data_IF_575570275148
#
_entry.id   IF_575570275148
#
_cell.length_a   1.000
_cell.length_b   1.000
_cell.length_c   1.000
_cell.angle_alpha   90.00
_cell.angle_beta   90.00
_cell.angle_gamma   90.00
#
_symmetry.space_group_name_H-M   'P 1'
#
loop_
_entity.id
_entity.type
_entity.pdbx_description
1 polymer ?
#
# COMPACT_ATOMS: atom_id res chain seq x y z
N UNK A 1 -19.45 17.65 7.74
CA UNK A 1 -17.90 16.86 8.01
C UNK A 1 -18.01 15.48 7.59
N UNK A 2 -16.98 14.37 6.92
CA UNK A 2 -16.93 13.65 6.98
C UNK A 2 -15.89 12.64 7.24
N UNK A 3 -15.73 12.33 8.09
CA UNK A 3 -14.62 11.09 8.72
C UNK A 3 -14.35 10.16 8.21
N UNK A 4 -13.28 9.50 8.08
CA UNK A 4 -12.39 8.30 6.93
C UNK A 4 -13.57 7.88 5.80
N UNK A 5 -13.95 8.62 4.86
CA UNK A 5 -15.02 8.28 3.61
C UNK A 5 -14.67 7.32 2.80
N UNK A 6 -13.03 7.54 2.66
CA UNK A 6 -12.13 6.33 1.86
C UNK A 6 -12.09 4.90 2.41
N UNK A 7 -12.32 4.46 3.81
CA UNK A 7 -12.03 3.56 4.97
C UNK A 7 -12.86 2.31 3.84
N UNK A 8 -12.34 1.14 3.93
CA UNK A 8 -12.90 -0.09 3.33
C UNK A 8 -13.29 -0.01 1.70
N UNK A 9 -12.63 0.95 1.19
CA UNK A 9 -13.74 1.43 -0.10
C UNK A 9 -12.28 0.88 -1.26
N UNK A 10 -12.72 0.39 -2.38
CA UNK A 10 -12.00 0.29 -3.84
C UNK A 10 -11.50 1.54 -4.63
N UNK A 11 -10.48 1.47 -5.21
CA UNK A 11 -9.97 2.77 -5.33
C UNK A 11 -11.08 3.59 -6.50
N UNK A 12 -12.03 3.03 -7.44
CA UNK A 12 -12.85 3.96 -8.27
C UNK A 12 -13.78 4.54 -7.03
N UNK A 13 -14.13 3.54 -5.66
CA UNK A 13 -15.10 3.62 -5.05
C UNK A 13 -14.81 4.87 -4.13
N UNK A 14 -13.90 4.80 -4.10
CA UNK A 14 -12.98 6.03 -2.58
C UNK A 14 -12.85 7.96 -3.67
N UNK A 15 -12.34 7.62 -5.07
CA UNK A 15 -12.79 8.61 -5.92
C UNK A 15 -14.15 9.07 -6.33
N UNK A 16 -14.72 8.44 -6.69
CA UNK A 16 -16.45 8.33 -6.56
C UNK A 16 -17.13 9.29 -5.39
N UNK A 17 -16.98 8.78 -4.50
CA UNK A 17 -17.09 9.51 -2.69
C UNK A 17 -16.23 10.97 -2.72
N UNK A 18 -15.18 11.26 -3.18
CA UNK A 18 -14.43 12.47 -3.32
C UNK A 18 -15.05 12.81 -4.04
N UNK A 19 -15.81 12.97 -5.36
CA UNK A 19 -16.59 13.77 -6.05
C UNK A 19 -17.66 13.95 -5.52
N UNK A 20 -18.51 13.11 -5.23
CA UNK A 20 -19.70 13.09 -4.65
C UNK A 20 -19.66 14.01 -3.59
N UNK A 21 -18.71 13.98 -2.24
CA UNK A 21 -18.33 14.93 -1.21
C UNK A 21 -18.01 16.36 -1.33
N UNK A 22 -17.23 16.65 -2.99
CA UNK A 22 -16.71 17.59 -3.77
C UNK A 22 -18.03 18.29 -4.15
N UNK A 23 -19.02 18.02 -4.35
CA UNK A 23 -20.14 18.20 -5.01
C UNK A 23 -21.06 18.64 -3.77
N UNK A 24 -20.67 18.53 -2.95
CA UNK A 24 -21.76 19.54 -1.36
C UNK A 24 -21.02 20.89 -1.04
N UNK A 25 -20.03 21.35 -2.11
CA UNK A 25 -19.52 22.82 -1.90
C UNK A 25 -20.26 23.56 -2.49
N UNK A 26 -21.58 24.78 -1.99
CA UNK A 26 -21.87 25.85 -2.46
C UNK A 26 -21.12 26.84 -1.48
N UNK A 27 -21.31 28.32 -1.72
CA UNK A 27 -20.25 29.73 -1.42
C UNK A 27 -21.03 29.76 0.06
N UNK A 28 -22.28 28.90 0.78
CA UNK A 28 -22.75 29.24 2.30
C UNK A 28 -22.16 27.63 2.53
N UNK A 29 -21.93 26.60 2.32
CA UNK A 29 -21.37 25.38 3.09
C UNK A 29 -20.20 25.15 3.03
N UNK A 30 -19.25 24.75 4.17
CA UNK A 30 -17.87 24.30 4.61
C UNK A 30 -18.25 22.50 5.51
N UNK A 31 -17.21 22.38 4.44
CA UNK A 31 -17.08 20.75 4.46
C UNK A 31 -15.65 20.09 4.78
N UNK A 32 -15.45 19.84 5.66
CA UNK A 32 -14.40 19.09 6.34
C UNK A 32 -13.86 18.00 6.32
N UNK A 33 -13.16 17.46 6.20
CA UNK A 33 -13.37 16.15 5.82
C UNK A 33 -11.58 15.25 6.23
N UNK A 34 -11.99 14.71 7.16
CA UNK A 34 -10.60 13.70 7.91
C UNK A 34 -10.25 12.74 6.75
N UNK A 35 -9.19 12.20 6.16
CA UNK A 35 -8.94 11.49 5.59
C UNK A 35 -7.70 10.62 5.47
N UNK A 36 -6.77 9.55 5.26
CA UNK A 36 -5.43 9.08 5.29
C UNK A 36 -4.91 8.71 3.99
N UNK A 37 -5.88 8.62 2.87
CA UNK A 37 -5.48 8.48 1.46
C UNK A 37 -5.00 9.79 0.68
N UNK A 38 -3.95 10.05 1.20
CA UNK A 38 -3.25 11.05 0.07
C UNK A 38 -3.55 11.52 -1.27
N UNK A 39 -3.76 10.44 -1.71
CA UNK A 39 -4.25 10.66 -2.88
C UNK A 39 -5.70 10.97 -3.34
N UNK A 40 -6.84 10.93 -2.13
CA UNK A 40 -8.01 11.19 -2.18
C UNK A 40 -8.18 12.21 -1.58
N UNK A 41 -7.06 13.08 -0.78
CA UNK A 41 -6.87 14.23 0.06
C UNK A 41 -6.62 15.43 -0.80
N UNK A 42 -5.28 14.97 -2.16
CA UNK A 42 -5.10 15.70 -2.76
C UNK A 42 -6.47 16.09 -4.12
N UNK A 43 -7.30 15.46 -3.87
CA UNK A 43 -8.59 15.88 -5.31
C UNK A 43 -9.49 16.23 -3.94
N UNK A 44 -10.12 15.98 -2.63
CA UNK A 44 -11.18 16.27 -2.12
C UNK A 44 -10.90 17.67 -1.61
N UNK A 45 -9.68 18.26 -1.21
CA UNK A 45 -9.47 19.40 -0.47
C UNK A 45 -8.76 20.25 -1.06
N UNK A 46 -8.70 21.55 -0.53
CA UNK A 46 -8.25 22.79 -1.30
C UNK A 46 -7.33 23.26 -0.19
N UNK A 47 -7.46 23.13 0.86
CA UNK A 47 -6.51 23.48 2.23
C UNK A 47 -6.85 22.24 3.19
N UNK A 48 -5.55 22.29 3.74
CA UNK A 48 -5.39 21.27 4.33
C UNK A 48 -4.71 21.55 5.97
N UNK A 49 -5.30 21.40 7.16
CA UNK A 49 -4.69 21.20 8.67
C UNK A 49 -3.64 19.94 8.91
N UNK A 50 -2.53 19.58 9.28
CA UNK A 50 -1.93 18.76 9.52
C UNK A 50 -2.59 18.19 10.96
N UNK A 51 -2.96 16.93 11.67
CA UNK A 51 -2.79 16.90 13.04
C UNK A 51 -1.74 15.70 13.46
N UNK A 52 -1.09 16.22 14.67
CA UNK A 52 0.27 15.43 14.98
C UNK A 52 0.23 15.31 16.52
N UNK A 53 1.18 14.57 16.76
CA UNK A 53 1.53 14.31 18.48
C UNK A 53 1.51 12.70 18.78
N UNK A 54 2.02 12.80 20.08
CA UNK A 54 1.82 11.48 20.23
C UNK A 54 0.44 10.70 20.63
N UNK A 55 0.13 9.26 20.44
CA UNK A 55 -1.28 8.72 20.11
C UNK A 55 -1.64 8.47 22.01
N UNK A 56 -2.66 8.84 22.56
CA UNK A 56 -3.23 8.80 23.28
C UNK A 56 -2.62 9.50 24.26
N UNK A 57 -1.88 10.35 24.31
CA UNK A 57 -1.20 11.38 25.11
C UNK A 57 -1.27 12.99 24.98
N UNK A 58 -1.27 13.39 23.51
CA UNK A 58 -2.01 14.33 22.75
C UNK A 58 -1.86 14.87 21.07
N UNK A 59 -2.11 15.62 20.99
CA UNK A 59 -2.49 16.11 19.55
C UNK A 59 -2.68 17.61 19.41
N UNK A 60 -2.21 18.24 18.23
CA UNK A 60 -2.05 19.33 17.35
C UNK A 60 -2.20 19.60 16.65
N UNK A 61 -2.96 20.62 16.30
CA UNK A 61 -3.36 20.72 14.73
C UNK A 61 -2.42 22.18 13.90
N UNK A 62 -1.70 22.50 12.75
CA UNK A 62 -1.38 23.06 12.38
C UNK A 62 -2.80 24.04 11.78
N UNK A 63 -1.59 25.43 11.90
CA UNK A 63 -2.64 26.15 10.70
C UNK A 63 -2.82 25.56 9.33
N UNK A 64 -3.66 26.03 8.38
CA UNK A 64 -3.82 25.23 7.04
C UNK A 64 -3.21 25.73 6.49
N UNK A 65 -2.69 24.80 5.64
CA UNK A 65 -1.55 25.00 4.38
C UNK A 65 -2.48 24.98 3.01
N UNK A 66 -1.69 25.25 1.62
CA UNK A 66 -2.50 24.79 0.68
C UNK A 66 -2.19 23.03 0.17
N UNK A 67 -3.21 22.60 -0.41
CA UNK A 67 -3.05 21.60 -0.60
C UNK A 67 -1.82 20.62 -1.08
N UNK A 68 -0.68 21.31 -1.84
CA UNK A 68 0.45 21.05 -2.09
C UNK A 68 1.66 21.08 -0.81
N UNK A 69 1.48 22.34 -0.04
CA UNK A 69 2.59 22.24 0.82
C UNK A 69 2.22 21.46 2.13
N UNK A 70 0.89 21.52 2.27
CA UNK A 70 0.26 20.43 3.77
C UNK A 70 1.02 19.06 3.44
N UNK A 71 0.98 18.43 2.18
CA UNK A 71 0.99 16.76 1.73
C UNK A 71 2.23 17.20 2.13
N UNK A 72 3.11 17.95 1.22
CA UNK A 72 4.58 17.89 1.53
C UNK A 72 5.22 18.11 2.78
N UNK A 73 4.81 18.78 3.92
CA UNK A 73 5.09 18.95 5.13
C UNK A 73 4.47 17.32 5.97
N UNK A 74 3.54 16.96 5.28
CA UNK A 74 3.14 16.00 6.34
C UNK A 74 3.98 14.68 5.45
N UNK A 75 4.47 14.51 4.64
CA UNK A 75 5.58 13.66 4.30
C UNK A 75 6.77 13.62 4.23
N UNK A 76 7.42 14.85 4.70
CA UNK A 76 8.98 15.31 5.06
C UNK A 76 9.08 15.07 6.87
N UNK A 77 7.14 15.54 7.31
CA UNK A 77 7.37 14.55 8.68
C UNK A 77 7.60 15.88 9.78
N UNK A 78 7.98 17.10 9.04
CA UNK A 78 8.75 18.33 9.87
C UNK A 78 7.82 19.51 9.37
N UNK A 79 7.53 20.43 10.17
CA UNK A 79 6.91 21.48 9.81
C UNK A 79 7.72 22.81 10.02
N UNK A 80 8.84 23.28 8.64
CA UNK A 80 9.51 24.08 8.58
C UNK A 80 9.52 25.70 9.66
N UNK A 81 8.09 25.70 9.77
CA UNK A 81 7.95 27.22 10.67
C UNK A 81 7.49 26.80 11.97
N UNK A 82 7.20 25.69 12.42
CA UNK A 82 7.58 25.10 13.72
C UNK A 82 8.76 24.80 13.98
N UNK A 83 9.70 24.39 13.20
CA UNK A 83 11.05 23.67 13.50
C UNK A 83 10.41 22.25 14.13
N UNK A 84 9.66 21.50 14.11
CA UNK A 84 9.08 20.42 14.76
C UNK A 84 9.22 19.23 13.87
N UNK A 85 9.59 18.06 13.94
CA UNK A 85 9.34 16.85 13.46
C UNK A 85 8.52 15.63 14.32
N UNK A 86 7.70 15.10 13.38
CA UNK A 86 5.91 15.12 14.08
C UNK A 86 5.25 14.36 13.80
N UNK A 87 5.36 12.91 12.93
CA UNK A 87 5.00 11.60 12.22
C UNK A 87 5.56 10.80 11.93
N UNK A 88 5.58 9.46 11.47
CA UNK A 88 5.88 8.76 11.26
C UNK A 88 4.87 7.91 10.77
N UNK A 89 3.99 7.73 10.55
CA UNK A 89 2.75 7.26 9.60
C UNK A 89 1.86 6.40 9.68
N UNK A 90 0.73 6.24 9.00
CA UNK A 90 -0.67 4.99 8.39
C UNK A 90 -1.03 5.09 7.06
N UNK A 91 -2.32 4.28 6.56
CA UNK A 91 -3.06 3.25 7.16
C UNK A 91 -3.69 2.51 5.76
N UNK A 92 -4.33 1.52 5.67
CA UNK A 92 -4.99 0.28 4.90
C UNK A 92 -6.07 0.26 3.74
N UNK A 93 -6.42 -1.12 3.40
CA UNK A 93 -7.38 -1.56 2.99
C UNK A 93 -7.35 -1.95 0.91
N UNK A 94 -7.62 -2.96 0.50
CA UNK A 94 -8.62 -4.26 0.88
C UNK A 94 -9.03 -5.42 -0.65
N UNK A 95 -8.48 -5.90 -1.04
CA UNK A 95 -8.72 -7.60 -2.26
C UNK A 95 -7.68 -8.91 -1.82
N UNK A 96 -9.18 -9.86 -1.66
CA UNK A 96 -8.59 -10.95 -1.60
C UNK A 96 -8.33 -12.52 -2.29
N UNK A 97 -9.30 -12.40 -3.26
CA UNK A 97 -10.05 -13.83 -3.97
C UNK A 97 -8.62 -14.55 -4.70
N UNK A 98 -8.22 -13.96 -5.98
CA UNK A 98 -7.44 -14.32 -6.73
C UNK A 98 -5.96 -15.20 -6.21
N UNK A 99 -5.63 -14.74 -4.41
CA UNK A 99 -4.61 -15.23 -4.18
C UNK A 99 -4.69 -16.51 -3.51
N UNK A 100 -6.19 -16.98 -3.09
CA UNK A 100 -6.45 -18.49 -2.85
C UNK A 100 -6.36 -19.68 -3.90
N UNK A 101 -6.79 -19.42 -5.19
CA UNK A 101 -6.55 -19.91 -6.33
C UNK A 101 -4.87 -20.63 -6.64
N UNK A 102 -4.55 -19.49 -6.40
CA UNK A 102 -3.30 -19.39 -7.06
C UNK A 102 -2.43 -20.53 -5.62
N UNK A 103 -2.96 -20.39 -4.33
CA UNK A 103 -2.11 -20.73 -3.13
C UNK A 103 -2.88 -22.38 -3.20
N UNK A 104 -4.18 -22.71 -4.09
CA UNK A 104 -4.42 -24.59 -4.08
C UNK A 104 -5.60 -24.41 -4.31
N UNK A 105 -6.61 -23.39 -3.18
CA UNK A 105 -7.91 -23.76 -3.71
C UNK A 105 -8.83 -24.06 -4.85
N UNK A 106 -9.00 -24.99 -4.92
CA UNK A 106 -9.24 -25.68 -6.32
C UNK A 106 -10.23 -24.98 -7.21
N UNK A 107 -10.16 -24.58 -8.67
CA UNK A 107 -11.25 -23.35 -9.85
C UNK A 107 -12.31 -24.80 -9.95
N UNK A 108 -13.30 -23.76 -10.01
CA UNK A 108 -14.67 -25.30 -10.50
C UNK A 108 -14.08 -25.78 -11.98
N UNK A 109 -13.45 -25.44 -12.97
CA UNK A 109 -12.99 -26.05 -13.66
C UNK A 109 -11.57 -26.96 -13.69
N UNK A 110 -11.58 -27.84 -13.81
CA UNK A 110 -10.44 -29.05 -13.64
C UNK A 110 -9.67 -28.55 -14.62
N UNK A 111 -8.38 -27.84 -14.27
CA UNK A 111 -6.86 -27.88 -14.62
C UNK A 111 -5.59 -26.95 -13.94
N UNK A 112 -4.36 -27.44 -14.20
CA UNK A 112 -3.19 -26.34 -13.50
C UNK A 112 -3.56 -26.90 -12.30
N UNK A 113 -2.93 -28.48 -11.94
CA UNK A 113 -2.21 -28.88 -10.39
C UNK A 113 -0.42 -28.63 -10.10
N UNK A 114 -0.07 -27.72 -10.60
CA UNK A 114 1.24 -26.95 -10.57
C UNK A 114 1.99 -27.59 -9.06
N UNK A 115 2.85 -28.29 -9.24
CA UNK A 115 3.33 -29.03 -7.79
C UNK A 115 4.43 -27.55 -7.36
N UNK A 116 4.31 -26.56 -7.14
CA UNK A 116 4.98 -25.08 -6.91
C UNK A 116 4.55 -24.97 -5.11
N UNK A 117 5.79 -24.99 -4.35
CA UNK A 117 5.97 -24.91 -3.23
C UNK A 117 5.43 -23.18 -3.18
N UNK A 118 4.58 -22.67 -2.29
CA UNK A 118 3.87 -21.37 -2.37
C UNK A 118 3.75 -21.12 -0.82
N UNK A 119 4.90 -19.57 -0.75
CA UNK A 119 4.56 -18.89 0.65
C UNK A 119 3.76 -17.79 0.57
N UNK A 120 1.98 -18.19 1.11
CA UNK A 120 1.46 -16.64 1.28
C UNK A 120 1.74 -16.17 2.51
N UNK A 121 1.80 -14.70 2.19
CA UNK A 121 1.21 -14.02 3.33
C UNK A 121 -0.02 -13.52 2.86
N UNK A 122 -1.27 -13.97 3.62
CA UNK A 122 -2.50 -13.28 3.62
C UNK A 122 -2.94 -12.08 3.95
N UNK A 123 -3.81 -11.50 3.46
CA UNK A 123 -4.01 -10.04 3.58
C UNK A 123 -4.68 -9.80 5.23
N UNK A 124 -5.42 -10.92 5.58
CA UNK A 124 -5.86 -10.62 7.11
C UNK A 124 -5.01 -11.56 8.08
N UNK A 125 -4.63 -10.87 9.09
CA UNK A 125 -3.69 -11.93 10.20
C UNK A 125 -4.12 -11.61 11.00
N UNK A 126 -4.46 -13.01 11.49
CA UNK A 126 -5.25 -12.79 13.63
C UNK A 126 -4.04 -13.51 14.39
N UNK A 127 -3.83 -12.54 15.31
CA UNK A 127 -2.62 -13.55 16.05
C UNK A 127 -3.43 -14.37 16.83
N UNK A 128 -3.40 -15.89 16.58
CA UNK A 128 -3.78 -16.64 17.09
C UNK A 128 -2.44 -17.44 17.87
N UNK A 129 -1.27 -17.29 17.24
CA UNK A 129 0.04 -18.08 18.44
C UNK A 129 -0.28 -17.58 19.51
N UNK A 130 0.16 -18.36 20.88
CA UNK A 130 0.46 -18.40 22.24
C UNK A 130 1.78 -18.09 22.22
N UNK A 131 2.53 -17.01 22.68
CA UNK A 131 3.79 -16.97 23.15
C UNK A 131 4.12 -15.93 22.04
N UNK A 132 5.42 -16.00 22.39
CA UNK A 132 6.48 -14.70 21.74
C UNK A 132 6.82 -14.69 20.15
N UNK A 133 7.55 -13.20 19.64
CA UNK A 133 7.72 -13.62 18.14
C UNK A 133 8.81 -13.91 18.15
N UNK A 134 9.60 -14.19 18.63
CA UNK A 134 10.82 -15.01 18.77
C UNK A 134 10.97 -16.77 19.04
N UNK A 135 9.34 -17.07 19.68
CA UNK A 135 8.91 -18.48 19.51
C UNK A 135 8.24 -18.89 18.50
N UNK A 136 7.36 -18.08 17.43
CA UNK A 136 7.12 -17.78 16.58
C UNK A 136 7.85 -17.98 15.31
N UNK A 137 8.78 -16.89 14.81
CA UNK A 137 9.97 -16.70 14.23
C UNK A 137 10.61 -18.19 14.38
N UNK A 138 11.17 -18.93 15.65
CA UNK A 138 12.08 -19.85 15.36
C UNK A 138 11.32 -21.42 15.05
N UNK A 139 9.97 -21.41 15.72
CA UNK A 139 9.39 -22.56 15.07
C UNK A 139 8.94 -22.45 13.24
N UNK A 140 8.80 -21.66 12.91
CA UNK A 140 8.27 -21.59 11.55
C UNK A 140 9.38 -21.26 10.22
N UNK A 141 10.39 -20.53 11.04
CA UNK A 141 11.49 -20.05 10.34
C UNK A 141 12.91 -20.24 10.50
N UNK A 142 13.25 -21.05 11.25
CA UNK A 142 14.46 -21.25 11.97
C UNK A 142 15.94 -21.95 11.35
N UNK A 143 15.63 -21.82 10.04
CA UNK A 143 17.25 -22.03 9.09
C UNK A 143 17.18 -20.24 8.29
N UNK A 144 16.21 -20.14 8.33
CA UNK A 144 16.38 -18.48 7.53
C UNK A 144 16.41 -17.58 8.85
N UNK A 145 15.90 -17.55 10.25
CA UNK A 145 16.02 -16.72 11.21
C UNK A 145 17.83 -16.79 11.70
N UNK A 146 18.33 -17.65 11.66
CA UNK A 146 19.67 -17.89 11.77
C UNK A 146 20.94 -17.62 10.48
N UNK A 147 20.68 -17.29 9.78
CA UNK A 147 20.88 -16.83 8.47
C UNK A 147 21.43 -15.87 8.91
N UNK A 148 22.55 -14.92 8.71
CA UNK A 148 23.08 -13.78 8.92
C UNK A 148 22.57 -12.53 7.52
N UNK A 149 22.56 -13.00 6.11
CA UNK A 149 21.93 -12.28 5.20
C UNK A 149 20.30 -12.11 5.75
N UNK A 150 20.02 -13.39 6.10
CA UNK A 150 18.20 -12.94 6.27
C UNK A 150 18.17 -11.76 7.64
N UNK A 151 19.10 -11.76 8.30
CA UNK A 151 19.23 -10.88 9.63
C UNK A 151 19.47 -9.55 8.99
N UNK A 152 20.57 -9.50 8.30
CA UNK A 152 20.74 -7.98 7.48
C UNK A 152 19.69 -7.27 6.57
N UNK A 153 19.33 -8.39 5.81
CA UNK A 153 18.85 -7.67 4.79
C UNK A 153 16.96 -7.83 4.94
N UNK A 154 16.68 -8.77 5.90
CA UNK A 154 15.37 -8.67 6.26
C UNK A 154 14.67 -8.27 7.68
N UNK A 155 15.44 -8.95 9.09
CA UNK A 155 15.29 -8.72 10.08
C UNK A 155 14.98 -7.20 10.68
N UNK A 156 16.68 -6.74 10.54
CA UNK A 156 16.70 -5.50 10.83
C UNK A 156 16.37 -4.31 10.05
N UNK A 157 16.45 -4.52 8.96
CA UNK A 157 15.38 -3.13 8.18
C UNK A 157 13.58 -3.04 8.74
N UNK A 158 13.01 -4.30 8.50
CA UNK A 158 11.81 -4.05 9.60
C UNK A 158 11.64 -4.25 10.76
N UNK A 159 12.53 -3.84 11.62
CA UNK A 159 12.95 -3.46 13.20
C UNK A 159 12.14 -4.61 13.58
N UNK A 160 12.04 -5.76 13.83
CA UNK A 160 11.96 -6.94 14.32
C UNK A 160 12.37 -7.37 15.53
N UNK A 161 13.83 -7.04 15.61
CA UNK A 161 14.26 -7.14 16.93
C UNK A 161 14.11 -6.23 18.35
N UNK A 162 13.40 -5.13 18.04
CA UNK A 162 12.52 -4.93 19.08
C UNK A 162 10.75 -5.51 19.37
N UNK A 163 11.19 -6.50 18.82
CA UNK A 163 9.50 -7.29 18.73
C UNK A 163 9.82 -8.65 18.94
N UNK A 164 10.51 -8.73 19.48
CA UNK A 164 10.94 -10.41 19.43
C UNK A 164 10.89 -11.26 20.78
N UNK A 165 10.69 -10.32 22.13
CA UNK A 165 10.17 -11.04 23.59
C UNK A 165 8.18 -10.32 23.37
N UNK A 166 7.98 -9.74 22.39
CA UNK A 166 6.68 -9.33 22.72
C UNK A 166 5.93 -10.57 22.68
N UNK A 167 4.49 -11.00 23.23
CA UNK A 167 3.35 -11.96 22.83
C UNK A 167 2.90 -11.34 21.22
N UNK A 168 3.09 -12.24 20.50
CA UNK A 168 2.24 -12.04 19.35
C UNK A 168 0.49 -11.93 19.67
N UNK A 169 -0.12 -11.57 20.45
CA UNK A 169 -1.49 -11.11 20.41
C UNK A 169 -1.43 -10.16 21.40
N UNK A 170 -0.60 -9.22 21.59
CA UNK A 170 -0.37 -8.04 22.06
C UNK A 170 0.04 -6.57 20.73
N UNK A 171 0.72 -7.29 19.95
CA UNK A 171 1.05 -6.82 18.93
C UNK A 171 0.40 -5.97 17.88
N UNK A 172 0.45 -4.50 17.90
CA UNK A 172 -0.34 -3.65 16.84
C UNK A 172 -0.43 -4.52 15.27
N UNK A 173 -1.88 -3.70 14.63
CA UNK A 173 -1.56 -4.16 13.45
C UNK A 173 -0.92 -3.68 12.36
N UNK A 174 0.45 -3.03 12.18
CA UNK A 174 1.24 -2.98 11.58
C UNK A 174 2.64 -3.78 12.15
N UNK A 175 2.86 -3.83 13.59
CA UNK A 175 3.62 -4.60 13.98
C UNK A 175 3.92 -6.06 13.84
N UNK A 176 2.32 -6.91 13.40
CA UNK A 176 1.88 -7.98 13.19
C UNK A 176 2.21 -8.42 11.95
N UNK A 177 1.82 -7.07 11.04
CA UNK A 177 2.35 -7.22 9.74
C UNK A 177 3.66 -7.81 8.98
N UNK A 178 4.21 -6.44 9.59
CA UNK A 178 6.00 -6.96 9.35
C UNK A 178 6.23 -7.95 10.20
N UNK A 179 5.81 -8.42 10.89
CA UNK A 179 5.99 -10.49 11.43
C UNK A 179 5.55 -10.97 10.08
N UNK A 180 4.14 -10.90 9.88
CA UNK A 180 3.51 -11.38 8.58
C UNK A 180 4.42 -11.56 7.43
N UNK A 181 5.16 -10.34 7.26
CA UNK A 181 6.36 -10.11 5.79
C UNK A 181 7.33 -11.00 6.05
N UNK A 182 8.06 -10.57 7.08
CA UNK A 182 9.22 -11.85 7.70
C UNK A 182 8.68 -13.17 7.47
N UNK A 183 7.66 -13.74 8.21
CA UNK A 183 7.42 -15.67 7.72
C UNK A 183 7.23 -15.56 7.11
N UNK A 184 6.15 -15.04 5.71
CA UNK A 184 5.96 -15.37 4.58
C UNK A 184 7.43 -15.19 3.96
N UNK A 185 8.33 -14.47 3.65
CA UNK A 185 9.79 -14.55 3.14
C UNK A 185 10.38 -15.35 3.65
N UNK A 186 10.93 -15.80 5.14
CA UNK A 186 11.43 -16.96 5.77
C UNK A 186 10.90 -17.99 5.23
N UNK A 187 10.13 -18.85 4.80
CA UNK A 187 9.05 -20.01 4.79
C UNK A 187 10.70 -20.89 3.93
N UNK A 188 10.99 -22.00 4.17
CA UNK A 188 12.05 -22.52 3.56
C UNK A 188 11.50 -23.00 2.00
N UNK A 189 12.30 -23.56 1.14
CA UNK A 189 11.82 -24.56 -0.58
C UNK A 189 11.13 -23.71 -1.04
N UNK A 190 10.27 -22.29 -0.76
CA UNK A 190 9.81 -21.53 -1.29
C UNK A 190 9.85 -21.70 -2.91
N UNK A 191 9.23 -21.65 -3.98
CA UNK A 191 9.24 -21.20 -5.21
C UNK A 191 8.69 -19.73 -5.75
N UNK A 192 7.78 -19.87 -5.25
CA UNK A 192 6.61 -18.33 -5.40
C UNK A 192 6.45 -17.96 -4.00
N UNK A 193 6.29 -16.48 -3.97
CA UNK A 193 5.54 -15.81 -3.15
C UNK A 193 4.38 -15.10 -3.49
N UNK A 194 3.49 -15.40 -2.93
CA UNK A 194 1.98 -14.51 -2.52
C UNK A 194 2.12 -13.50 -2.08
N UNK A 195 2.13 -12.46 -2.09
CA UNK A 195 2.17 -11.42 -0.71
C UNK A 195 0.47 -10.73 -1.13
N UNK A 196 -0.22 -10.92 -0.42
CA UNK A 196 -1.43 -10.36 -0.07
C UNK A 196 -1.72 -9.31 0.50
N UNK A 197 -1.38 -7.69 -0.24
CA UNK A 197 -1.20 -6.78 0.64
C UNK A 197 -0.30 -6.39 1.62
N UNK A 198 0.71 -6.76 1.31
CA UNK A 198 2.30 -6.07 2.61
C UNK A 198 1.82 -4.95 2.90
N UNK A 199 1.44 -3.75 2.50
CA UNK A 199 1.44 -2.21 2.30
C UNK A 199 0.31 -2.32 3.99
N UNK A 200 -0.71 -3.26 3.50
CA UNK A 200 -1.85 -3.25 5.05
C UNK A 200 -1.39 -2.89 6.29
N UNK A 201 -1.69 -2.02 6.64
CA UNK A 201 -1.35 -1.48 8.58
C UNK A 201 0.25 -0.72 8.46
N UNK A 202 0.95 -1.19 7.40
CA UNK A 202 1.90 -0.47 7.41
C UNK A 202 1.86 1.36 7.12
N UNK A 203 2.83 1.59 7.81
CA UNK A 203 3.06 3.28 7.46
C UNK A 203 4.25 3.63 6.44
N UNK A 204 3.81 4.78 5.62
CA UNK A 204 4.85 5.24 4.52
C UNK A 204 6.21 4.64 4.61
N UNK A 205 6.92 4.95 5.48
CA UNK A 205 8.28 4.66 5.71
C UNK A 205 8.10 3.11 6.11
N UNK A 206 7.69 2.45 6.42
CA UNK A 206 7.80 0.72 6.46
C UNK A 206 7.03 0.32 5.24
N UNK A 207 6.57 1.08 4.24
CA UNK A 207 5.92 0.66 2.88
C UNK A 207 7.50 0.85 2.12
N UNK A 208 7.81 1.65 2.24
CA UNK A 208 9.42 2.25 1.52
C UNK A 208 10.43 1.03 1.97
N UNK A 209 10.65 0.74 3.24
CA UNK A 209 11.25 -0.16 3.86
C UNK A 209 10.81 -1.94 3.30
N UNK A 210 9.71 -1.91 3.41
CA UNK A 210 9.23 -3.45 3.48
C UNK A 210 9.19 -3.66 1.87
N UNK A 211 8.90 -3.06 0.87
CA UNK A 211 8.84 -2.72 -0.61
C UNK A 211 10.50 -2.57 -1.17
N UNK A 212 11.26 -2.20 -0.45
CA UNK A 212 13.07 -2.54 -0.55
C UNK A 212 13.10 -3.95 -0.48
N UNK A 213 12.68 -4.26 1.17
CA UNK A 213 13.17 -5.77 1.70
C UNK A 213 12.78 -6.83 0.68
N UNK A 214 11.60 -6.85 0.50
CA UNK A 214 10.66 -7.19 -0.30
C UNK A 214 11.44 -7.84 -2.20
N UNK A 215 11.54 -6.71 -2.29
CA UNK A 215 11.88 -6.69 -4.06
C UNK A 215 13.80 -7.65 -3.93
N UNK A 216 14.43 -7.14 -2.73
CA UNK A 216 15.77 -7.53 -2.56
C UNK A 216 15.97 -8.25 -2.19
N UNK A 217 15.32 -9.12 -1.52
CA UNK A 217 14.95 -10.71 -1.14
C UNK A 217 14.86 -11.51 -2.41
N UNK A 218 13.56 -11.25 -2.74
CA UNK A 218 13.01 -12.11 -3.91
C UNK A 218 14.47 -11.81 -5.33
N UNK A 219 14.97 -10.95 -5.31
CA UNK A 219 15.82 -10.56 -6.54
C UNK A 219 17.11 -11.41 -5.93
N UNK A 220 17.76 -11.27 -4.87
CA UNK A 220 18.56 -12.42 -4.51
C UNK A 220 18.65 -13.43 -4.12
N UNK A 221 17.57 -14.33 -3.87
CA UNK A 221 17.37 -15.28 -3.68
C UNK A 221 16.92 -16.24 -5.07
N UNK A 222 16.53 -15.40 -6.32
CA UNK A 222 16.25 -15.32 -7.69
C UNK A 222 15.17 -16.31 -7.69
N UNK A 223 13.89 -15.63 -7.09
CA UNK A 223 12.56 -16.43 -6.95
C UNK A 223 11.62 -15.50 -7.36
N UNK A 224 10.20 -15.92 -7.69
CA UNK A 224 9.02 -15.03 -8.40
C UNK A 224 8.34 -14.92 -7.15
N UNK A 225 7.24 -13.48 -7.47
CA UNK A 225 6.46 -13.52 -5.96
C UNK A 225 5.32 -12.64 -7.16
N UNK A 226 4.33 -13.11 -6.62
CA UNK A 226 2.76 -12.05 -7.35
C UNK A 226 2.67 -11.29 -5.97
N UNK A 227 2.50 -9.87 -6.00
CA UNK A 227 2.39 -9.02 -4.92
C UNK A 227 0.67 -8.36 -5.30
N UNK A 228 -0.11 -8.24 -4.40
CA UNK A 228 -1.33 -7.48 -4.79
C UNK A 228 -0.94 -6.13 -3.39
N UNK A 229 -1.69 -4.96 -4.34
CA UNK A 229 -1.55 -3.77 -3.83
C UNK A 229 -2.61 -2.59 -4.29
N UNK A 230 -2.62 -1.94 -3.33
CA UNK A 230 -3.41 -0.84 -3.96
C UNK A 230 -2.76 0.71 -3.75
N UNK A 231 -1.55 0.38 -3.19
CA UNK A 231 -0.90 1.67 -3.02
C UNK A 231 0.27 1.90 -4.50
N UNK A 232 -0.31 2.66 -5.26
CA UNK A 232 0.66 2.92 -6.72
C UNK A 232 1.83 2.85 -6.17
N UNK A 233 2.75 3.48 -4.79
CA UNK A 233 4.04 3.36 -5.10
C UNK A 233 4.90 2.84 -4.01
N UNK A 234 4.13 1.57 -3.68
CA UNK A 234 4.67 0.46 -3.36
C UNK A 234 4.30 -0.68 -4.38
N UNK A 235 3.08 -1.17 -5.48
CA UNK A 235 3.12 -1.26 -6.72
C UNK A 235 4.01 -1.04 -7.79
N UNK A 236 4.55 0.18 -7.78
CA UNK A 236 5.39 0.73 -9.03
C UNK A 236 6.53 0.36 -8.86
N UNK A 237 7.36 0.40 -7.32
CA UNK A 237 8.42 0.11 -6.97
C UNK A 237 8.71 -1.65 -7.19
N UNK A 238 7.88 -2.37 -6.63
CA UNK A 238 7.76 -3.91 -6.50
C UNK A 238 7.73 -4.68 -8.04
N UNK A 239 6.97 -3.80 -8.88
CA UNK A 239 6.48 -4.77 -10.17
C UNK A 239 7.18 -4.64 -11.45
N UNK A 240 8.04 -5.67 -11.64
CA UNK A 240 8.52 -5.44 -13.34
C UNK A 240 7.51 -5.66 -14.06
N UNK A 241 6.20 -6.40 -13.80
CA UNK A 241 5.20 -6.78 -14.48
C UNK A 241 3.82 -6.75 -13.59
N UNK A 242 2.53 -6.26 -14.83
CA UNK A 242 1.41 -5.63 -13.83
C UNK A 242 0.26 -6.59 -14.83
N UNK A 243 -0.54 -7.20 -13.79
CA UNK A 243 -1.72 -8.02 -14.33
C UNK A 243 -2.60 -6.74 -13.33
N UNK A 244 -3.77 -6.29 -15.08
CA UNK A 244 -5.16 -5.59 -14.54
C UNK A 244 -6.04 -6.50 -14.11
N UNK A 245 -6.77 -6.27 -13.10
CA UNK A 245 -8.26 -6.67 -13.42
C UNK A 245 -9.45 -5.70 -13.59
N UNK A 246 -10.22 -6.32 -14.42
CA UNK A 246 -11.40 -5.73 -14.96
C UNK A 246 -12.83 -6.22 -15.08
N UNK A 247 -13.73 -5.52 -14.55
CA UNK A 247 -15.08 -5.91 -14.70
C UNK A 247 -16.02 -5.49 -13.77
N UNK A 248 -16.99 -5.90 -13.36
CA UNK A 248 -17.86 -5.16 -12.49
C UNK A 248 -17.87 -5.75 -11.36
N UNK A 249 -17.78 -5.46 -9.98
CA UNK A 249 -17.57 -6.00 -8.53
C UNK A 249 -18.83 -6.80 -8.44
N UNK A 250 -18.31 -7.68 -7.59
CA UNK A 250 -19.30 -8.88 -7.12
C UNK A 250 -20.31 -9.14 -8.63
N UNK A 251 -20.01 -8.58 -9.55
CA UNK A 251 -20.87 -9.43 -11.12
C UNK A 251 -19.93 -10.61 -12.14
N UNK A 252 -18.73 -9.68 -12.49
CA UNK A 252 -17.81 -10.19 -13.31
C UNK A 252 -16.02 -9.83 -12.83
N UNK A 253 -15.04 -10.51 -13.16
CA UNK A 253 -13.63 -9.78 -13.17
C UNK A 253 -13.12 -10.92 -14.14
N UNK A 254 -12.00 -9.83 -14.73
CA UNK A 254 -11.42 -10.60 -15.98
C UNK A 254 -9.90 -10.25 -15.78
N UNK A 255 -9.31 -11.02 -15.85
CA UNK A 255 -7.65 -10.97 -15.69
C UNK A 255 -6.91 -10.97 -16.91
N UNK A 256 -5.87 -9.86 -16.77
CA UNK A 256 -4.73 -9.75 -18.26
C UNK A 256 -3.83 -10.57 -18.25
N UNK A 257 -3.13 -10.81 -19.18
CA UNK A 257 -1.83 -11.39 -18.89
C UNK A 257 -0.87 -10.35 -18.78
N UNK A 258 0.24 -11.03 -18.05
CA UNK A 258 1.10 -9.83 -17.41
C UNK A 258 1.94 -9.21 -18.55
N UNK A 259 1.31 -7.95 -18.71
CA UNK A 259 2.53 -6.60 -19.17
C UNK A 259 2.99 -5.91 -18.43
N UNK A 260 4.00 -5.19 -19.24
CA UNK A 260 4.34 -4.00 -18.92
C UNK A 260 4.14 -3.20 -17.95
N UNK A 261 5.00 -2.66 -16.48
CA UNK A 261 4.48 -1.89 -15.70
C UNK A 261 3.62 -0.34 -16.56
N UNK A 262 4.35 0.59 -17.22
CA UNK A 262 3.71 1.57 -18.65
C UNK A 262 2.50 0.83 -18.74
N UNK A 263 2.10 -0.38 -19.73
CA UNK A 263 0.64 -0.35 -20.53
C UNK A 263 -0.39 -0.68 -18.96
N UNK A 264 -0.22 -1.56 -17.84
CA UNK A 264 -0.96 -2.06 -16.98
C UNK A 264 -1.36 -1.01 -16.60
N UNK A 265 -0.24 0.44 -15.95
CA UNK A 265 -0.69 1.20 -15.21
C UNK A 265 -1.72 2.33 -16.19
N UNK A 266 -1.30 2.55 -16.98
CA UNK A 266 -2.55 3.24 -18.47
C UNK A 266 -3.52 2.38 -18.69
N UNK A 267 -3.76 1.21 -18.60
CA UNK A 267 -4.89 0.62 -18.96
C UNK A 267 -5.66 0.75 -17.77
N UNK A 268 -5.43 0.54 -16.58
CA UNK A 268 -5.82 0.68 -15.33
C UNK A 268 -6.23 1.75 -15.00
N UNK A 269 -5.47 2.78 -15.04
CA UNK A 269 -5.98 4.10 -14.61
C UNK A 269 -7.14 4.75 -16.05
N UNK A 270 -7.18 4.41 -17.02
CA UNK A 270 -8.17 4.59 -18.26
C UNK A 270 -9.46 4.29 -17.54
N UNK A 271 -9.36 3.02 -17.00
CA UNK A 271 -10.85 2.14 -16.64
C UNK A 271 -11.31 3.26 -15.54
N UNK A 272 -10.19 3.86 -14.70
CA UNK A 272 -11.12 4.49 -13.32
C UNK A 272 -11.15 6.67 -13.98
N UNK A 273 -10.58 6.35 -15.19
CA UNK A 273 -11.07 7.99 -15.92
C UNK A 273 -10.20 9.00 -15.59
N UNK A 274 -8.67 8.77 -14.41
CA UNK A 274 -8.25 9.35 -13.93
C UNK A 274 -6.39 9.26 -14.15
N UNK A 275 -5.97 10.53 -14.32
CA UNK A 275 -4.46 10.63 -14.83
C UNK A 275 -3.28 11.17 -13.84
N UNK A 276 -2.20 10.73 -13.52
CA UNK A 276 -1.24 10.74 -13.11
C UNK A 276 0.06 11.69 -13.40
N UNK A 277 0.78 12.48 -12.75
CA UNK A 277 2.03 13.47 -13.40
C UNK A 277 2.57 13.08 -12.12
N UNK A 278 3.95 12.86 -12.33
CA UNK A 278 5.12 13.24 -11.42
C UNK A 278 5.18 14.46 -10.85
N UNK A 279 5.66 15.44 -9.44
CA UNK A 279 5.58 16.48 -8.89
C UNK A 279 7.45 16.60 -9.11
N UNK A 280 7.61 17.57 -9.87
CA UNK A 280 9.26 17.96 -10.67
C UNK A 280 10.10 17.51 -9.68
N UNK A 281 9.91 18.00 -8.46
CA UNK A 281 10.85 18.12 -7.07
C UNK A 281 11.54 16.80 -6.17
N UNK A 282 10.37 15.86 -6.06
CA UNK A 282 10.48 14.58 -5.50
C UNK A 282 9.93 13.07 -6.51
N UNK A 283 9.94 13.34 -7.68
CA UNK A 283 9.13 12.68 -8.87
C UNK A 283 7.85 11.31 -8.03
N UNK A 284 7.19 11.80 -6.85
CA UNK A 284 5.80 11.70 -6.01
C UNK A 284 5.11 11.42 -7.29
N UNK A 285 4.69 10.45 -7.77
CA UNK A 285 3.40 10.45 -8.37
C UNK A 285 1.87 11.00 -7.79
N UNK A 286 1.57 11.85 -8.59
CA UNK A 286 0.12 12.78 -7.75
C UNK A 286 -1.22 12.84 -8.57
N UNK A 287 -2.14 12.92 -8.41
CA UNK A 287 -3.62 12.89 -9.08
C UNK A 287 -3.53 14.11 -9.56
N UNK A 288 -3.86 14.39 -10.83
CA UNK A 288 -4.55 15.28 -11.04
C UNK A 288 -6.44 15.31 -10.89
N UNK A 289 -6.08 16.68 -10.59
CA UNK A 289 -7.94 16.92 -10.76
C UNK A 289 -8.76 16.91 -12.26
N UNK A 290 -9.99 16.29 -11.74
CA UNK A 290 -10.66 16.02 -12.60
C UNK A 290 -11.06 16.99 -13.69
N UNK A 291 -11.28 16.93 -15.35
CA UNK A 291 -11.01 18.54 -15.90
C UNK A 291 -10.01 19.43 -16.00
N UNK A 292 -9.20 19.28 -15.55
CA UNK A 292 -8.16 20.21 -15.28
C UNK A 292 -6.92 20.00 -16.61
N UNK A 293 -6.61 21.49 -17.27
CA UNK A 293 -5.87 21.35 -18.40
C UNK A 293 -4.91 20.04 -18.38
N UNK A 294 -4.28 19.76 -17.47
CA UNK A 294 -3.26 18.66 -17.24
C UNK A 294 -3.97 17.45 -17.69
N UNK A 295 -5.32 17.31 -16.83
CA UNK A 295 -6.03 16.16 -16.82
C UNK A 295 -6.86 15.89 -18.54
N UNK A 296 -6.44 16.57 -19.43
CA UNK A 296 -7.47 16.70 -20.72
C UNK A 296 -6.27 17.00 -21.35
N UNK A 297 -5.10 17.24 -21.27
CA UNK A 297 -4.02 16.92 -22.23
C UNK A 297 -3.57 14.87 -21.81
N UNK A 298 -3.37 14.96 -20.83
CA UNK A 298 -3.03 13.91 -20.32
C UNK A 298 -3.60 12.35 -21.12
N UNK A 299 -4.92 12.90 -20.98
CA UNK A 299 -6.50 12.21 -21.37
C UNK A 299 -6.54 12.01 -23.34
N UNK A 300 -6.53 13.05 -23.65
CA UNK A 300 -5.98 13.45 -25.16
C UNK A 300 -4.57 12.93 -25.61
N UNK A 301 -3.65 12.89 -25.03
CA UNK A 301 -2.55 11.78 -25.20
C UNK A 301 -2.25 10.26 -24.72
N UNK A 302 -3.48 9.58 -24.33
CA UNK A 302 -3.46 7.99 -23.86
C UNK A 302 -2.52 8.07 -22.81
N UNK A 303 -1.99 9.23 -22.28
CA UNK A 303 -0.97 8.94 -21.62
C UNK A 303 -1.62 9.44 -19.83
N UNK A 304 -1.84 8.44 -19.11
CA UNK A 304 -2.28 8.15 -17.80
C UNK A 304 -1.41 8.30 -16.84
N UNK A 305 0.15 7.05 -16.87
CA UNK A 305 0.53 7.45 -15.82
C UNK A 305 2.16 7.56 -16.77
N UNK A 306 3.40 8.09 -16.29
CA UNK A 306 4.56 8.66 -16.47
C UNK A 306 5.35 7.83 -15.79
N UNK A 307 6.09 6.99 -16.66
CA UNK A 307 7.48 6.38 -16.29
C UNK A 307 8.54 7.02 -17.41
N UNK A 308 9.69 8.06 -16.57
CA UNK A 308 11.04 8.27 -17.86
C UNK A 308 12.31 7.73 -16.59
N UNK A 309 13.67 7.54 -16.99
CA UNK A 309 14.29 6.73 -16.51
C UNK A 309 15.23 7.34 -15.18
#
# INVERSE_FOLDING_TARGET
MFDEPSSYLDVKQRLRAAEVIRSLLTPDCYVVAVEHDLSVLDYLSDFICCLYGKPSMYGVVTMPYSVREGINIFLDGFIPTENLRFRQESLSFKMTTFVRLLAGDPPDDESVKQNLQVSLKPQTISPKFPGTVRMLLIKQIKAAFMHPQFQTDVLKPMNLENLMDQDVKTLSGGELQRVAIVLALGKPNVSVYLLDEPSSFLDSEQRIIASKVIKRFILHAKKTAFVIEHDFIMATYLADRVIVFEGQPAISATATPPQTLLSGMNRFLASLEITFRRDPTNFRPRVNKKASVKDREQKAAGNYFFLED
#
